data_IF_780554250982
#
_entry.id   IF_780554250982
#
_cell.length_a   1.000
_cell.length_b   1.000
_cell.length_c   1.000
_cell.angle_alpha   90.00
_cell.angle_beta   90.00
_cell.angle_gamma   90.00
#
_symmetry.space_group_name_H-M   'P 1'
#
loop_
_entity.id
_entity.type
_entity.pdbx_description
1 polymer ?
#
# COMPACT_ATOMS: atom_id res chain seq x y z
N UNK A 1 23.52 13.82 -1.65
CA UNK A 1 22.16 13.80 -1.37
C UNK A 1 21.75 12.72 -1.85
N UNK A 2 21.43 12.25 -0.89
CA UNK A 2 20.49 10.44 -0.75
C UNK A 2 19.25 10.65 -1.32
N UNK A 3 19.64 10.35 -2.72
CA UNK A 3 18.22 9.98 -3.46
C UNK A 3 17.17 8.96 -2.80
N UNK A 4 16.65 10.27 -2.02
CA UNK A 4 15.16 9.40 -1.46
C UNK A 4 14.33 9.20 -2.30
N UNK A 5 13.68 7.90 -1.75
CA UNK A 5 12.90 7.34 -2.57
C UNK A 5 11.46 7.64 -2.51
N UNK A 6 10.68 7.94 -3.16
CA UNK A 6 9.14 7.97 -3.03
C UNK A 6 8.51 7.18 -2.51
N UNK A 7 7.73 7.48 -1.80
CA UNK A 7 6.77 6.25 -0.95
C UNK A 7 4.75 6.91 -1.11
N UNK A 8 4.17 6.48 -1.64
CA UNK A 8 3.23 6.51 -1.97
C UNK A 8 2.15 5.84 -0.46
N UNK A 9 1.44 6.50 0.32
CA UNK A 9 0.82 6.57 1.42
C UNK A 9 -0.96 6.27 1.49
N UNK A 10 -1.39 5.76 1.44
CA UNK A 10 -2.95 5.80 0.30
C UNK A 10 -3.66 5.46 2.08
N UNK A 11 -4.20 6.41 2.42
CA UNK A 11 -5.11 6.37 3.86
C UNK A 11 -6.32 6.42 4.00
N UNK A 12 -7.42 5.76 4.07
CA UNK A 12 -8.55 5.74 3.75
C UNK A 12 -9.49 5.32 4.59
N UNK A 13 -9.33 4.66 5.50
CA UNK A 13 -9.69 4.40 6.86
C UNK A 13 -8.95 5.09 7.68
N UNK A 14 -7.74 4.47 7.56
CA UNK A 14 -6.93 4.85 9.06
C UNK A 14 -6.75 3.31 10.40
N UNK A 15 -6.74 4.27 11.42
CA UNK A 15 -7.04 3.30 12.08
C UNK A 15 -5.49 2.72 12.40
N UNK A 16 -4.67 2.98 12.65
CA UNK A 16 -3.16 2.65 12.87
C UNK A 16 -3.03 4.44 13.16
N UNK A 17 -1.25 4.29 13.97
CA UNK A 17 -0.37 5.50 14.11
C UNK A 17 0.44 5.65 12.58
N UNK A 18 0.83 7.40 13.05
CA UNK A 18 1.37 8.08 11.85
C UNK A 18 2.85 7.53 11.36
N UNK A 19 2.47 6.48 10.56
CA UNK A 19 3.84 5.69 9.78
C UNK A 19 4.71 6.86 8.94
N UNK A 20 4.15 7.77 8.92
CA UNK A 20 5.08 8.63 7.81
C UNK A 20 6.52 8.94 8.71
N UNK A 21 7.11 9.30 9.89
CA UNK A 21 8.21 9.26 10.45
C UNK A 21 8.61 8.35 10.55
N UNK A 22 8.71 7.21 10.51
CA UNK A 22 8.92 5.60 10.33
C UNK A 22 9.35 5.14 8.55
N UNK A 23 8.62 6.00 8.11
CA UNK A 23 8.90 5.81 6.60
C UNK A 23 10.23 6.99 5.92
N UNK A 24 10.09 8.09 6.51
CA UNK A 24 11.59 9.09 6.65
C UNK A 24 12.76 8.11 7.41
N UNK A 25 12.22 8.05 8.15
CA UNK A 25 13.95 7.16 9.01
C UNK A 25 14.19 6.20 7.91
N UNK A 26 13.59 5.40 7.22
CA UNK A 26 14.45 4.89 6.46
C UNK A 26 14.11 5.01 4.40
N UNK A 27 14.98 6.57 4.84
CA UNK A 27 15.22 7.21 3.62
C UNK A 27 13.97 7.21 2.46
N UNK A 28 12.57 7.27 3.16
CA UNK A 28 11.84 7.43 1.74
C UNK A 28 11.14 8.99 2.04
N UNK A 29 10.94 9.55 1.14
CA UNK A 29 10.03 10.57 1.28
C UNK A 29 8.02 10.24 0.99
N UNK A 30 7.43 10.18 2.15
CA UNK A 30 6.36 9.80 1.87
C UNK A 30 5.25 10.93 1.49
N UNK A 31 4.48 10.65 0.58
CA UNK A 31 3.39 11.05 -0.39
C UNK A 31 2.17 10.45 -0.01
N UNK A 32 1.08 11.33 1.27
CA UNK A 32 0.24 11.09 1.68
C UNK A 32 -0.97 11.08 0.81
N UNK A 33 -2.20 10.54 0.66
CA UNK A 33 -2.96 10.46 0.00
C UNK A 33 -4.48 9.99 0.54
N UNK A 34 -5.46 10.28 0.51
CA UNK A 34 -6.56 10.57 1.24
C UNK A 34 -7.73 9.68 0.51
N UNK A 35 -7.43 9.05 -0.85
CA UNK A 35 -8.46 8.56 -1.83
C UNK A 35 -7.88 7.81 -2.70
N UNK A 36 -8.45 6.15 -3.41
CA UNK A 36 -8.02 6.05 -4.44
C UNK A 36 -7.81 6.65 -5.53
N UNK A 37 -8.61 7.70 -5.61
CA UNK A 37 -9.14 8.92 -6.97
C UNK A 37 -7.70 9.17 -6.78
N UNK A 38 -7.15 10.00 -5.61
CA UNK A 38 -5.91 11.10 -5.87
C UNK A 38 -4.80 10.36 -5.92
N UNK A 39 -4.92 8.95 -5.31
CA UNK A 39 -3.81 7.70 -5.30
C UNK A 39 -3.50 7.03 -7.11
N UNK A 40 -3.89 7.00 -8.01
CA UNK A 40 -4.32 6.50 -9.28
C UNK A 40 -3.84 8.23 -9.65
N UNK A 41 -4.04 9.41 -9.03
CA UNK A 41 -3.87 10.38 -10.01
C UNK A 41 -2.03 10.80 -9.58
N UNK A 42 -1.69 10.21 -8.60
CA UNK A 42 0.04 10.19 -8.54
C UNK A 42 0.52 9.45 -9.01
N UNK A 43 0.37 8.50 -9.01
CA UNK A 43 0.97 7.02 -9.74
C UNK A 43 0.85 6.96 -11.14
N UNK A 44 0.08 7.75 -11.91
CA UNK A 44 0.36 8.38 -13.40
C UNK A 44 1.56 9.36 -13.71
N UNK A 45 1.76 10.35 -12.49
CA UNK A 45 2.75 11.63 -12.33
C UNK A 45 4.30 10.80 -11.90
N UNK A 46 4.09 10.03 -11.22
CA UNK A 46 5.28 9.28 -9.94
C UNK A 46 5.45 7.88 -10.12
N UNK A 47 6.72 7.60 -10.53
CA UNK A 47 6.73 6.15 -9.70
C UNK A 47 7.63 5.96 -8.21
N UNK A 48 6.54 5.79 -7.72
CA UNK A 48 7.39 5.75 -6.04
C UNK A 48 7.64 4.14 -6.09
N UNK A 49 8.82 3.71 -5.70
CA UNK A 49 9.23 3.07 -4.66
C UNK A 49 8.23 1.91 -4.18
N UNK A 50 7.31 2.30 -3.42
CA UNK A 50 6.86 1.68 -2.64
C UNK A 50 5.33 2.27 -2.42
N UNK A 51 4.73 1.68 -2.20
CA UNK A 51 3.11 1.93 -2.57
C UNK A 51 2.16 0.96 -1.31
N UNK A 52 1.91 1.97 -0.30
CA UNK A 52 1.35 1.33 1.23
C UNK A 52 -0.40 1.75 0.46
N UNK A 53 -1.40 1.01 0.80
CA UNK A 53 -2.35 0.90 0.77
C UNK A 53 -3.43 -0.26 1.68
N UNK A 54 -4.65 0.16 1.90
CA UNK A 54 -5.67 -0.34 2.71
C UNK A 54 -6.35 -1.03 1.71
N UNK A 55 -7.05 -2.69 2.09
CA UNK A 55 -7.82 -3.34 1.41
C UNK A 55 -9.40 -2.66 2.15
N UNK A 56 -9.50 -1.93 1.47
CA UNK A 56 -11.24 -2.22 1.86
C UNK A 56 -11.91 -2.80 1.13
N UNK A 57 -12.53 -3.72 1.31
CA UNK A 57 -13.57 -4.55 0.94
C UNK A 57 -15.35 -4.18 1.17
N UNK A 58 -15.78 -3.63 -0.45
CA UNK A 58 -16.92 -3.43 -0.35
C UNK A 58 -17.84 -4.42 -1.04
N UNK A 59 -19.27 -4.65 0.04
CA UNK A 59 -19.59 -5.64 -0.88
C UNK A 59 -20.74 -4.96 -1.89
N UNK A 60 -20.53 -3.61 -2.23
CA UNK A 60 -21.65 -3.27 -3.13
C UNK A 60 -20.95 -2.95 -4.48
N UNK A 61 -19.45 -3.50 -4.82
CA UNK A 61 -19.16 -3.73 -6.14
C UNK A 61 -19.10 -4.82 -6.92
N UNK A 62 -20.53 -4.19 -7.46
CA UNK A 62 -21.00 -5.40 -8.52
C UNK A 62 -19.64 -6.73 -9.19
N UNK A 63 -18.66 -5.66 -9.66
CA UNK A 63 -18.25 -6.18 -11.26
C UNK A 63 -16.72 -6.17 -10.15
N UNK A 64 -16.23 -5.74 -8.77
CA UNK A 64 -15.11 -5.89 -8.53
C UNK A 64 -14.98 -6.02 -6.88
N UNK A 65 -13.69 -6.77 -6.55
CA UNK A 65 -13.97 -6.51 -4.77
C UNK A 65 -13.45 -5.51 -4.13
N UNK A 66 -12.48 -4.60 -4.88
CA UNK A 66 -12.34 -3.55 -4.01
C UNK A 66 -11.35 -2.59 -5.37
N UNK A 67 -11.93 -1.41 -4.63
CA UNK A 67 -10.88 -0.27 -5.48
C UNK A 67 -9.65 -0.47 -5.55
N UNK A 68 -8.92 -1.16 -4.64
CA UNK A 68 -7.55 -1.80 -4.40
C UNK A 68 -6.96 -2.19 -5.83
N UNK A 69 -7.89 -2.87 -6.73
CA UNK A 69 -7.49 -3.78 -7.83
C UNK A 69 -7.53 -2.69 -9.43
N UNK A 70 -7.85 -1.68 -9.23
CA UNK A 70 -7.62 -0.42 -9.86
C UNK A 70 -5.85 -0.05 -9.88
N UNK A 71 -5.91 0.17 -8.58
CA UNK A 71 -4.35 0.77 -8.21
C UNK A 71 -3.29 -0.34 -8.61
N UNK A 72 -3.38 -1.90 -8.17
CA UNK A 72 -2.59 -3.07 -8.43
C UNK A 72 -2.18 -2.85 -10.22
N UNK A 73 -3.27 -2.69 -10.63
CA UNK A 73 -3.67 -2.65 -12.61
C UNK A 73 -2.36 -1.43 -12.66
N UNK A 74 -2.33 -0.36 -12.36
CA UNK A 74 -1.55 1.11 -12.60
C UNK A 74 -0.38 0.37 -12.01
N UNK A 75 -0.15 0.19 -10.79
CA UNK A 75 1.02 -0.09 -9.93
C UNK A 75 2.35 -1.06 -11.48
N UNK A 76 1.23 -2.35 -11.37
CA UNK A 76 2.40 -3.40 -12.30
C UNK A 76 2.43 -3.15 -13.32
N UNK A 77 2.43 -1.56 -14.12
CA UNK A 77 2.88 -1.29 -15.22
C UNK A 77 4.46 -1.47 -14.97
N UNK A 78 4.70 -1.10 -13.58
CA UNK A 78 6.14 -0.87 -13.26
C UNK A 78 6.50 -1.74 -12.10
N UNK A 79 7.68 -3.44 -12.67
CA UNK A 79 7.51 -4.23 -11.43
C UNK A 79 8.45 -4.07 -10.48
N UNK A 80 9.24 -2.88 -10.77
CA UNK A 80 9.96 -2.23 -9.25
C UNK A 80 9.25 -1.64 -8.07
N UNK A 81 7.80 -1.92 -8.45
CA UNK A 81 7.13 -1.01 -7.50
C UNK A 81 6.74 -2.02 -6.53
N UNK A 82 7.12 -1.83 -5.32
CA UNK A 82 6.46 -2.30 -4.00
C UNK A 82 5.72 -2.25 -3.19
N UNK A 83 4.69 -3.51 -3.35
CA UNK A 83 3.31 -2.77 -3.06
C UNK A 83 3.07 -3.82 -1.76
N UNK A 84 2.62 -2.63 -0.19
CA UNK A 84 2.60 -3.36 0.97
C UNK A 84 0.69 -2.91 0.94
N UNK A 85 -0.05 -3.81 1.53
CA UNK A 85 -1.46 -3.72 1.91
C UNK A 85 -1.55 -4.30 3.30
N UNK A 86 -2.52 -3.96 3.88
CA UNK A 86 -2.86 -3.37 4.88
C UNK A 86 -4.53 -4.34 5.05
N UNK A 87 -4.84 -5.22 5.83
CA UNK A 87 -6.15 -5.39 5.73
C UNK A 87 -7.29 -5.65 6.72
N UNK A 88 -8.58 -5.50 7.19
CA UNK A 88 -9.14 -6.58 8.22
C UNK A 88 -9.00 -8.11 8.42
N UNK A 89 -9.09 -8.30 9.55
CA UNK A 89 -9.14 -9.73 9.51
C UNK A 89 -10.41 -10.52 8.94
N UNK A 90 -10.96 -10.00 9.33
CA UNK A 90 -12.83 -9.86 8.57
C UNK A 90 -12.92 -10.54 7.37
N UNK A 91 -11.84 -9.67 6.23
CA UNK A 91 -11.85 -9.24 5.36
C UNK A 91 -10.80 -10.28 4.51
N UNK A 92 -10.52 -10.93 5.04
CA UNK A 92 -9.10 -11.92 4.61
C UNK A 92 -9.58 -13.03 3.42
N UNK A 93 -10.81 -14.10 3.50
CA UNK A 93 -11.11 -14.41 2.85
C UNK A 93 -11.22 -13.70 1.52
N UNK A 94 -11.99 -12.66 1.23
CA UNK A 94 -11.93 -11.80 0.31
C UNK A 94 -10.26 -11.21 -0.38
N UNK A 95 -9.79 -11.05 0.64
CA UNK A 95 -8.16 -10.84 0.03
C UNK A 95 -7.59 -11.82 -0.64
N UNK A 96 -7.49 -13.22 0.06
CA UNK A 96 -6.78 -14.25 -0.75
C UNK A 96 -7.11 -14.00 -1.99
N UNK A 97 -8.56 -14.09 -2.50
CA UNK A 97 -8.44 -13.97 -3.52
C UNK A 97 -7.74 -13.06 -4.71
N UNK A 98 -7.42 -12.01 -3.83
CA UNK A 98 -6.53 -10.74 -4.71
C UNK A 98 -5.21 -11.42 -4.86
N UNK A 99 -4.73 -11.78 -3.40
CA UNK A 99 -3.37 -12.73 -3.35
C UNK A 99 -3.43 -13.67 -4.57
N UNK A 100 -3.92 -14.56 -4.73
CA UNK A 100 -3.85 -15.57 -5.94
C UNK A 100 -3.82 -14.97 -7.26
N UNK A 101 -4.18 -13.87 -7.53
CA UNK A 101 -4.07 -12.96 -8.68
C UNK A 101 -3.02 -11.91 -8.63
N UNK A 102 -2.54 -11.27 -7.81
CA UNK A 102 -1.55 -10.02 -7.38
C UNK A 102 -0.42 -10.66 -6.73
N UNK A 103 0.81 -10.05 -7.02
CA UNK A 103 1.52 -9.97 -6.08
C UNK A 103 1.73 -8.75 -5.45
N UNK A 104 2.35 -9.37 -3.99
CA UNK A 104 2.18 -8.26 -2.57
C UNK A 104 3.50 -7.97 -2.18
N UNK A 105 4.35 -7.63 -2.15
CA UNK A 105 5.27 -7.50 -1.00
C UNK A 105 5.42 -7.97 0.49
N UNK A 106 4.32 -7.35 0.59
CA UNK A 106 3.63 -7.59 2.14
C UNK A 106 2.19 -7.06 2.37
N UNK A 107 1.81 -7.95 3.33
CA UNK A 107 0.20 -7.97 3.66
C UNK A 107 0.15 -7.89 5.04
N UNK A 108 -0.27 -7.33 5.53
CA UNK A 108 -0.42 -7.01 7.46
C UNK A 108 -2.07 -6.73 7.61
N UNK A 109 -2.40 -7.83 8.85
CA UNK A 109 -3.75 -7.65 9.32
C UNK A 109 -3.89 -6.60 10.38
N UNK A 110 -4.98 -6.13 10.83
CA UNK A 110 -5.00 -5.28 11.83
C UNK A 110 -5.33 -6.00 13.18
N UNK A 111 -4.66 -5.04 14.29
CA UNK A 111 -4.13 -3.75 14.50
C UNK A 111 -2.67 -3.76 14.15
N UNK A 112 -2.11 -2.68 13.00
CA UNK A 112 -1.23 -2.50 12.68
C UNK A 112 0.20 -1.95 13.42
N UNK A 113 1.13 -3.06 13.50
CA UNK A 113 2.17 -2.67 14.64
C UNK A 113 3.15 -1.99 13.94
N UNK A 114 3.72 -0.74 14.00
CA UNK A 114 5.04 -0.06 13.87
C UNK A 114 6.15 -0.81 13.87
N UNK A 115 6.37 -1.68 14.45
CA UNK A 115 7.48 -3.07 14.27
C UNK A 115 7.68 -3.42 13.76
N UNK A 116 6.60 -3.92 12.93
CA UNK A 116 6.19 -4.99 11.61
C UNK A 116 6.65 -4.38 10.09
N UNK A 117 5.80 -3.08 10.57
CA UNK A 117 6.21 -2.32 9.38
C UNK A 117 7.82 -1.83 9.23
N UNK A 118 8.26 -1.05 10.36
CA UNK A 118 9.92 -0.91 10.55
C UNK A 118 10.61 -2.34 9.62
N UNK A 119 10.56 -3.63 10.79
CA UNK A 119 11.22 -5.31 9.59
C UNK A 119 11.02 -5.13 8.53
N UNK A 120 9.49 -4.60 7.77
CA UNK A 120 9.72 -5.06 6.03
C UNK A 120 10.19 -3.77 5.76
N UNK A 121 10.25 -2.50 5.96
CA UNK A 121 11.25 -1.46 5.63
C UNK A 121 12.72 -1.84 5.28
N UNK A 122 13.18 -2.20 6.89
CA UNK A 122 14.73 -2.75 6.27
C UNK A 122 14.96 -4.07 5.71
N UNK A 123 14.11 -4.69 5.16
CA UNK A 123 14.12 -6.33 4.29
C UNK A 123 13.87 -5.43 3.04
N UNK A 124 13.79 -4.05 2.80
CA UNK A 124 13.64 -3.69 1.29
C UNK A 124 14.70 -2.55 1.28
N UNK A 125 15.89 -2.18 2.29
CA UNK A 125 16.97 -1.66 2.23
C UNK A 125 18.13 -2.81 1.65
N UNK A 126 17.82 -3.94 1.66
CA UNK A 126 19.08 -5.17 1.25
C UNK A 126 18.89 -5.40 -0.20
#
# INVERSE_FOLDING_TARGET
MANEKSLLSIIELGGYPNLSPLYKKHGYEPIVVYSMRKALVALKKMKPAVVVAEFNYQSDFRDRTSSLESLIAVAQRNANIKLIVFYEKEYLHQFEKLKQRYNFHATFAYPIMEETIEETLISLEA
#
